data_IF_648172597971
#
_entry.id   IF_648172597971
#
_cell.length_a   1.000
_cell.length_b   1.000
_cell.length_c   1.000
_cell.angle_alpha   90.00
_cell.angle_beta   90.00
_cell.angle_gamma   90.00
#
_symmetry.space_group_name_H-M   'P 1'
#
loop_
_entity.id
_entity.type
_entity.pdbx_description
1 polymer ?
#
# COMPACT_ATOMS: atom_id res chain seq x y z
N UNK A 1 -15.74 -6.18 -13.34
CA UNK A 1 -14.30 -6.10 -12.44
C UNK A 1 -14.42 -6.86 -11.54
N UNK A 2 -13.15 -8.09 -11.38
CA UNK A 2 -12.63 -9.00 -10.59
C UNK A 2 -12.93 -8.49 -8.87
N UNK A 3 -13.42 -9.75 -8.28
CA UNK A 3 -13.68 -9.76 -6.50
C UNK A 3 -13.68 -10.75 -6.07
N UNK A 4 -12.63 -10.21 -4.67
CA UNK A 4 -12.43 -11.35 -3.93
C UNK A 4 -12.86 -10.94 -2.32
N UNK A 5 -13.27 -12.45 -1.98
CA UNK A 5 -14.03 -11.71 -0.62
C UNK A 5 -14.83 -11.08 -0.52
N UNK A 6 -15.92 -10.63 -0.93
CA UNK A 6 -16.74 -9.31 -1.65
C UNK A 6 -15.73 -8.49 -1.60
N UNK A 7 -15.04 -8.25 -2.01
CA UNK A 7 -14.02 -6.73 -2.15
C UNK A 7 -13.27 -6.66 -3.31
N UNK A 8 -13.62 -5.48 -4.10
CA UNK A 8 -13.01 -4.95 -5.47
C UNK A 8 -11.45 -5.68 -5.76
N UNK A 9 -10.77 -6.25 -6.84
CA UNK A 9 -9.89 -6.67 -7.06
C UNK A 9 -9.35 -6.06 -8.01
N UNK A 10 -8.07 -5.21 -8.55
CA UNK A 10 -7.92 -4.28 -9.44
C UNK A 10 -6.63 -4.83 -9.75
N UNK A 11 -6.29 -4.35 -10.67
CA UNK A 11 -4.54 -4.70 -11.22
C UNK A 11 -3.99 -3.49 -11.99
N UNK A 12 -2.86 -3.33 -11.55
CA UNK A 12 -2.37 -1.86 -11.83
C UNK A 12 -1.12 -2.47 -12.55
N UNK A 13 -0.18 -1.96 -14.18
CA UNK A 13 0.80 -2.62 -14.83
C UNK A 13 1.59 -1.84 -14.31
N UNK A 14 1.63 -0.59 -14.12
CA UNK A 14 3.08 0.39 -13.46
C UNK A 14 2.40 1.51 -12.12
N UNK A 15 3.62 1.71 -11.68
CA UNK A 15 3.31 2.89 -10.49
C UNK A 15 2.27 3.84 -10.63
N UNK A 16 2.62 4.17 -11.55
CA UNK A 16 1.45 5.48 -12.27
C UNK A 16 0.07 5.07 -11.63
N UNK A 17 -0.18 3.87 -12.42
CA UNK A 17 -1.69 3.42 -12.28
C UNK A 17 -1.92 3.60 -11.07
N UNK A 18 -1.19 2.62 -10.12
CA UNK A 18 -1.94 2.49 -8.67
C UNK A 18 -1.59 3.42 -7.92
N UNK A 19 -0.95 4.34 -8.19
CA UNK A 19 -0.81 5.53 -7.46
C UNK A 19 -2.25 6.71 -8.10
N UNK A 20 -2.59 6.65 -9.32
CA UNK A 20 -3.20 7.36 -9.43
C UNK A 20 -4.94 6.82 -9.03
N UNK A 21 -4.88 5.52 -8.80
CA UNK A 21 -6.25 4.74 -8.34
C UNK A 21 -5.86 5.02 -6.82
N UNK A 22 -4.89 5.17 -6.05
CA UNK A 22 -4.98 5.31 -4.78
C UNK A 22 -5.50 6.93 -4.15
N UNK A 23 -5.01 8.55 -5.50
CA UNK A 23 -5.24 9.42 -5.42
C UNK A 23 -6.64 9.91 -5.61
N UNK A 24 -7.73 8.74 -6.39
CA UNK A 24 -8.94 9.19 -6.02
C UNK A 24 -9.77 8.44 -5.20
N UNK A 25 -9.08 7.18 -4.70
CA UNK A 25 -10.21 6.09 -3.96
C UNK A 25 -9.13 5.97 -2.34
N UNK A 26 -8.72 6.87 -2.07
CA UNK A 26 -7.79 6.49 -0.51
C UNK A 26 -8.66 7.23 0.23
N UNK A 27 -9.62 8.00 0.34
CA UNK A 27 -10.54 8.45 0.99
C UNK A 27 -11.83 7.94 1.50
N UNK A 28 -12.06 7.05 0.34
CA UNK A 28 -13.64 6.55 -0.05
C UNK A 28 -13.62 4.78 0.17
N UNK A 29 -12.69 4.51 -0.58
CA UNK A 29 -12.23 2.94 -0.33
C UNK A 29 -12.18 2.79 1.16
N UNK A 30 -12.70 1.30 1.70
CA UNK A 30 -12.13 0.86 3.30
C UNK A 30 -11.35 -0.38 3.14
N UNK A 31 -11.07 -1.04 1.90
CA UNK A 31 -10.07 -1.63 1.58
C UNK A 31 -10.28 -2.21 -0.51
N UNK A 32 -9.17 -2.70 -0.61
CA UNK A 32 -9.02 -2.95 -2.12
C UNK A 32 -7.93 -3.97 -2.27
N UNK A 33 -8.41 -5.22 -2.42
CA UNK A 33 -7.05 -6.43 -3.67
C UNK A 33 -6.11 -5.75 -5.08
N UNK A 34 -4.89 -5.96 -4.64
CA UNK A 34 -4.20 -5.69 -5.55
C UNK A 34 -3.60 -6.58 -6.31
N UNK A 35 -3.85 -6.89 -7.24
CA UNK A 35 -3.38 -8.07 -8.10
C UNK A 35 -1.68 -7.85 -8.63
N UNK A 36 -1.31 -8.74 -8.31
CA UNK A 36 0.23 -8.40 -8.02
C UNK A 36 0.86 -10.29 -9.32
N UNK A 37 1.23 -9.72 -10.10
CA UNK A 37 2.05 -11.13 -10.71
C UNK A 37 3.39 -11.14 -10.16
N UNK A 38 3.62 -12.17 -10.31
CA UNK A 38 5.09 -13.00 -9.67
C UNK A 38 6.74 -12.43 -10.62
N UNK A 39 7.47 -12.22 -10.20
CA UNK A 39 8.51 -11.62 -11.25
C UNK A 39 8.65 -12.32 -12.40
N UNK A 40 8.55 -13.78 -12.29
CA UNK A 40 9.36 -14.82 -13.21
C UNK A 40 7.40 -14.85 -14.41
N UNK A 41 6.55 -14.07 -14.51
CA UNK A 41 5.41 -14.51 -15.10
C UNK A 41 5.91 -13.33 -16.17
N UNK A 42 5.06 -13.27 -17.48
CA UNK A 42 5.11 -12.54 -18.72
C UNK A 42 4.65 -11.53 -18.36
N UNK A 43 3.81 -11.07 -17.38
CA UNK A 43 2.45 -10.14 -17.46
C UNK A 43 3.49 -9.19 -16.91
N UNK A 44 3.43 -7.86 -17.64
CA UNK A 44 3.97 -6.90 -16.80
C UNK A 44 3.05 -6.13 -15.29
N UNK A 45 3.44 -6.13 -14.47
CA UNK A 45 3.15 -5.49 -13.12
C UNK A 45 4.12 -4.78 -11.88
N UNK A 46 3.12 -3.69 -11.97
CA UNK A 46 3.85 -3.18 -10.04
C UNK A 46 4.24 -4.37 -9.78
N UNK A 47 5.60 -3.95 -9.08
CA UNK A 47 5.89 -5.16 -7.70
C UNK A 47 5.62 -4.81 -6.24
N UNK A 48 5.25 -5.85 -5.88
CA UNK A 48 5.38 -5.13 -4.24
C UNK A 48 5.96 -4.39 -3.20
N UNK A 49 6.96 -3.71 -3.73
CA UNK A 49 7.89 -2.81 -2.82
C UNK A 49 7.63 -1.46 -3.84
N UNK A 50 7.15 -1.39 -4.50
CA UNK A 50 6.54 0.08 -5.18
C UNK A 50 5.39 -0.15 -4.79
N UNK A 51 3.79 -1.32 -5.02
CA UNK A 51 2.93 -0.87 -4.10
C UNK A 51 2.68 -0.47 -3.12
N UNK A 52 3.07 -1.69 -2.02
CA UNK A 52 3.84 -0.16 -0.69
C UNK A 52 4.26 0.55 -0.38
N UNK A 53 5.20 1.31 -1.16
CA UNK A 53 5.60 2.54 -1.20
C UNK A 53 4.37 3.41 -1.17
N UNK A 54 3.82 3.31 -2.21
CA UNK A 54 2.80 4.50 -2.97
C UNK A 54 1.36 4.07 -1.93
N UNK A 55 1.50 3.21 -1.68
CA UNK A 55 0.06 2.83 -0.57
C UNK A 55 1.10 3.40 0.87
N UNK A 56 2.03 4.09 1.26
CA UNK A 56 2.42 4.14 2.19
C UNK A 56 2.24 6.04 1.70
N UNK A 57 2.33 6.43 0.90
CA UNK A 57 2.40 8.04 0.70
C UNK A 57 0.75 8.67 0.89
N UNK A 58 -0.36 7.74 0.86
CA UNK A 58 -1.84 7.65 0.91
C UNK A 58 -2.06 7.28 2.06
N UNK A 59 -1.53 7.03 3.21
CA UNK A 59 -1.90 6.03 4.56
C UNK A 59 -2.33 5.14 4.33
N UNK A 60 -1.80 4.51 3.63
CA UNK A 60 -2.65 2.78 3.57
C UNK A 60 -1.16 2.09 3.76
N UNK A 61 -1.96 1.00 4.08
CA UNK A 61 -0.87 -0.34 3.98
C UNK A 61 -1.30 -2.21 3.56
N UNK A 62 -0.53 -2.50 3.46
CA UNK A 62 -0.80 -3.85 3.00
C UNK A 62 -1.11 -4.69 4.15
N UNK A 63 -1.17 -6.12 4.09
CA UNK A 63 -1.94 -6.95 5.25
C UNK A 63 -2.07 -8.18 4.96
N UNK A 64 -2.82 -8.25 3.90
CA UNK A 64 -3.28 -9.91 3.72
C UNK A 64 -2.59 -10.62 2.05
N UNK A 65 -2.13 -11.54 1.74
CA UNK A 65 -1.98 -11.98 0.42
C UNK A 65 -2.24 -13.47 0.13
N UNK A 66 -2.95 -13.84 -0.86
CA UNK A 66 -3.36 -14.60 -1.09
C UNK A 66 -3.05 -15.45 -2.23
N UNK A 67 -3.01 -16.04 -3.10
CA UNK A 67 -2.56 -16.85 -4.22
C UNK A 67 -3.98 -16.64 -4.66
N UNK A 68 -4.13 -16.22 -6.27
CA UNK A 68 -4.65 -15.94 -7.24
C UNK A 68 -4.61 -17.04 -8.18
N UNK A 69 -3.54 -17.23 -8.70
CA UNK A 69 -3.56 -18.33 -10.08
C UNK A 69 -1.84 -19.03 -9.78
N UNK A 70 -1.46 -19.53 -10.60
CA UNK A 70 -0.20 -19.96 -10.82
C UNK A 70 1.15 -18.87 -10.94
N UNK A 71 0.54 -17.83 -11.48
CA UNK A 71 1.53 -16.72 -11.83
C UNK A 71 0.98 -15.23 -10.70
N UNK A 72 0.30 -15.34 -10.56
CA UNK A 72 -0.09 -13.91 -9.53
C UNK A 72 -0.96 -14.15 -8.39
N UNK A 73 -0.70 -13.25 -7.67
CA UNK A 73 -1.21 -13.36 -6.51
C UNK A 73 -2.02 -11.90 -5.75
N UNK A 74 -3.19 -11.97 -5.19
CA UNK A 74 -3.63 -10.68 -4.38
C UNK A 74 -2.48 -10.22 -3.08
N UNK A 75 -2.30 -9.04 -3.05
CA UNK A 75 -2.44 -8.40 -1.30
C UNK A 75 -3.55 -7.26 -1.21
N UNK A 76 -4.13 -7.14 -0.06
CA UNK A 76 -4.81 -6.71 0.35
C UNK A 76 -4.32 -5.28 1.03
N UNK A 77 -4.64 -3.98 0.71
CA UNK A 77 -4.55 -2.61 0.97
C UNK A 77 -5.66 -1.87 1.84
N UNK A 78 -5.29 -1.38 2.98
CA UNK A 78 -6.41 -0.81 3.47
C UNK A 78 -5.52 0.56 4.25
N UNK A 79 -6.56 1.65 4.30
CA UNK A 79 -5.77 2.47 5.11
C UNK A 79 -5.61 2.56 6.38
N UNK A 80 -4.50 2.69 7.13
CA UNK A 80 -3.20 2.61 8.18
C UNK A 80 -4.38 3.27 9.66
N UNK A 81 -5.08 2.57 10.72
CA UNK A 81 -5.43 2.71 11.90
C UNK A 81 -4.15 3.23 12.80
N UNK A 82 -3.89 4.84 13.04
CA UNK A 82 -3.42 5.34 13.75
C UNK A 82 -3.44 5.30 14.99
N UNK A 83 -4.24 4.37 15.72
CA UNK A 83 -4.37 3.92 16.82
C UNK A 83 -3.87 2.86 17.01
N UNK A 84 -4.41 1.77 16.33
CA UNK A 84 -3.90 0.52 16.10
C UNK A 84 -2.05 -0.40 15.31
N UNK A 85 -2.33 0.48 13.97
CA UNK A 85 -1.03 0.22 13.47
C UNK A 85 0.16 0.64 13.47
N UNK A 86 0.92 -0.71 13.63
CA UNK A 86 2.31 -0.39 14.43
C UNK A 86 3.22 -0.34 13.03
N UNK A 87 4.30 0.53 13.07
CA UNK A 87 5.48 0.54 12.49
C UNK A 87 6.35 0.01 12.16
N UNK A 88 6.62 -0.83 11.15
CA UNK A 88 8.02 -2.18 11.37
C UNK A 88 9.23 -0.84 10.80
N UNK A 89 10.37 -1.71 10.92
CA UNK A 89 11.52 -0.56 10.27
C UNK A 89 11.23 -0.42 8.56
N UNK A 90 10.77 -1.66 7.82
CA UNK A 90 10.94 -1.48 6.63
C UNK A 90 9.41 -0.69 6.17
N UNK A 91 8.67 -0.48 6.70
CA UNK A 91 8.12 0.48 6.29
C UNK A 91 8.61 2.00 6.92
N UNK A 92 9.00 2.27 7.70
CA UNK A 92 9.60 3.76 8.27
C UNK A 92 10.18 4.02 6.92
N UNK A 93 11.80 2.92 6.96
CA UNK A 93 12.59 3.09 5.51
C UNK A 93 11.98 3.72 4.67
N UNK A 94 10.71 2.75 3.92
CA UNK A 94 10.27 2.95 2.88
C UNK A 94 9.81 4.45 2.87
N UNK A 95 8.93 4.70 3.86
CA UNK A 95 8.00 6.30 4.55
C UNK A 95 9.34 7.43 4.32
N UNK A 96 10.32 6.75 5.25
CA UNK A 96 11.47 7.87 4.89
C UNK A 96 11.97 8.44 3.25
N UNK A 97 12.36 7.17 2.47
CA UNK A 97 12.32 7.62 0.82
C UNK A 97 11.37 8.03 0.30
N UNK A 98 9.78 7.74 0.52
CA UNK A 98 9.31 8.83 0.05
C UNK A 98 8.80 9.92 0.34
N UNK A 99 9.67 10.63 1.73
CA UNK A 99 9.21 11.78 2.07
C UNK A 99 10.66 12.68 1.04
N UNK A 100 11.69 11.64 1.40
CA UNK A 100 13.08 12.17 0.56
C UNK A 100 12.77 12.60 -0.92
N UNK A 101 12.11 11.72 -1.55
CA UNK A 101 11.94 12.24 -2.85
C UNK A 101 10.68 13.10 -3.48
N UNK A 102 9.89 13.83 -2.53
CA UNK A 102 8.82 14.39 -2.49
C UNK A 102 7.38 14.30 -2.70
N UNK A 103 7.29 12.07 -2.80
CA UNK A 103 6.12 12.03 -2.86
C UNK A 103 5.50 11.48 -1.75
N UNK A 104 5.70 11.75 -0.81
CA UNK A 104 4.96 11.31 0.47
C UNK A 104 3.81 12.49 0.17
N UNK A 105 2.44 12.39 -0.07
CA UNK A 105 1.37 13.17 0.79
C UNK A 105 1.01 13.51 2.17
N UNK A 106 -0.08 14.99 2.05
CA UNK A 106 -0.36 15.14 3.61
C UNK A 106 -0.81 14.34 4.48
N UNK A 107 -1.89 13.09 3.88
CA UNK A 107 -2.60 12.20 4.00
C UNK A 107 -1.33 10.91 4.63
N UNK A 108 -0.48 11.03 4.41
CA UNK A 108 0.23 10.10 4.31
C UNK A 108 1.42 10.92 5.52
N UNK A 109 1.78 11.28 5.62
CA UNK A 109 2.30 12.27 6.43
C UNK A 109 1.51 12.60 7.74
N UNK A 110 0.84 13.00 7.83
CA UNK A 110 -0.29 12.88 9.33
C UNK A 110 -0.60 11.77 10.09
N UNK A 111 -0.45 10.73 9.34
CA UNK A 111 -0.60 9.41 9.72
C UNK A 111 1.04 9.00 10.35
N UNK A 112 2.05 9.26 10.31
CA UNK A 112 3.51 9.38 10.28
C UNK A 112 3.84 10.24 11.81
N UNK A 113 3.23 11.42 11.51
CA UNK A 113 3.18 12.69 12.37
C UNK A 113 2.81 11.92 13.67
N UNK A 114 1.29 11.47 13.09
CA UNK A 114 0.34 10.69 14.46
C UNK A 114 1.07 9.36 15.11
N UNK A 115 1.88 8.60 14.57
CA UNK A 115 2.62 8.00 14.86
C UNK A 115 3.80 7.90 15.92
N UNK A 116 4.73 9.04 15.14
CA UNK A 116 5.88 9.76 16.39
C UNK A 116 5.48 10.54 18.02
N UNK A 117 3.77 11.18 17.53
CA UNK A 117 3.45 11.65 18.85
C UNK A 117 3.05 10.68 19.70
N UNK A 118 2.56 9.36 19.39
CA UNK A 118 1.85 8.20 20.31
C UNK A 118 3.33 7.26 20.50
N UNK A 119 4.46 7.67 20.25
CA UNK A 119 5.60 6.69 20.50
C UNK A 119 5.64 5.23 19.68
N UNK A 120 4.88 5.68 18.45
CA UNK A 120 4.52 4.21 17.63
C UNK A 120 5.49 3.89 15.89
N UNK A 121 6.04 5.27 16.21
CA UNK A 121 7.14 5.48 15.56
C UNK A 121 8.24 5.17 15.67
N UNK A 122 8.95 4.89 17.27
CA UNK A 122 10.40 4.39 17.21
C UNK A 122 10.13 2.81 17.08
N UNK A 123 11.18 2.43 17.24
CA UNK A 123 11.39 1.15 17.94
C UNK A 123 11.08 0.60 19.12
N UNK A 124 10.31 -0.20 19.91
CA UNK A 124 10.54 -1.38 20.66
C UNK A 124 11.67 -1.83 21.06
#
# INVERSE_FOLDING_TARGET
METKDGKQAIYAKTRKEWRDWLQENNQTEKSVWLILYHKKSKVESINLVEATEEALCFGWIDSLCKKRDVESFYLTFTPRNPKKSKWSQPNRDRAQRMIEQGLMTEHGQKLIDIAKENGKWEPV
#
